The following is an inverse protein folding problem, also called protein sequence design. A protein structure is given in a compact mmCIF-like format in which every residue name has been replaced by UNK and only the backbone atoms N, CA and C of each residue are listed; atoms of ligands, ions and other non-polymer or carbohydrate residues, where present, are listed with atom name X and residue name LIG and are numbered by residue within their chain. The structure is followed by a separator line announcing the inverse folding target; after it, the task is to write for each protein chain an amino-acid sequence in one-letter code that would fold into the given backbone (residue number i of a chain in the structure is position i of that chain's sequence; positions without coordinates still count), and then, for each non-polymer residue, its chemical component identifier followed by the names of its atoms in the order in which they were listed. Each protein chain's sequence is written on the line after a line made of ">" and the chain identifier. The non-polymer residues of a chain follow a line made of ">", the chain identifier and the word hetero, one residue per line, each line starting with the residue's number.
data_IF_719139340830
#
_entry.id   IF_719139340830
#
_cell.length_a   1.000
_cell.length_b   1.000
_cell.length_c   1.000
_cell.angle_alpha   90.00
_cell.angle_beta   90.00
_cell.angle_gamma   90.00
#
_symmetry.space_group_name_H-M   'P 1'
#
loop_
_entity.id
_entity.type
_entity.pdbx_description
1 polymer ?
#
# COMPACT_ATOMS: atom_id res chain seq x y z
N UNK A 1 11.19 12.12 -5.50
CA UNK A 1 9.60 11.61 -5.98
C UNK A 1 8.45 12.61 -6.57
N UNK A 2 7.81 12.37 -7.97
CA UNK A 2 6.91 13.19 -8.04
C UNK A 2 5.34 12.95 -7.54
N UNK A 3 4.67 13.82 -6.61
CA UNK A 3 3.18 13.38 -5.99
C UNK A 3 2.35 12.32 -6.48
N UNK A 4 2.16 12.60 -7.82
CA UNK A 4 1.18 11.89 -8.48
C UNK A 4 2.11 9.91 -8.78
N UNK A 5 3.34 10.29 -8.72
CA UNK A 5 4.37 8.65 -8.91
C UNK A 5 3.50 8.13 -7.29
N UNK A 6 3.58 9.10 -5.94
CA UNK A 6 3.53 8.21 -5.16
C UNK A 6 2.12 7.54 -4.47
N UNK A 7 1.30 8.82 -5.00
CA UNK A 7 -0.37 8.13 -5.19
C UNK A 7 -0.02 7.21 -5.87
N UNK A 8 -0.20 6.80 -7.35
CA UNK A 8 0.11 5.84 -8.18
C UNK A 8 0.27 4.58 -7.56
N UNK A 9 1.64 4.67 -7.43
CA UNK A 9 2.59 3.75 -6.34
C UNK A 9 1.50 3.02 -5.25
N UNK A 10 1.02 4.34 -4.30
CA UNK A 10 0.29 3.86 -3.41
C UNK A 10 -0.66 3.47 -3.55
N UNK A 11 -1.48 3.75 -4.46
CA UNK A 11 -2.99 3.26 -4.63
C UNK A 11 -2.73 1.77 -5.86
N UNK A 12 -1.64 1.43 -6.02
CA UNK A 12 -1.19 -0.12 -6.43
C UNK A 12 -0.95 -0.99 -5.44
N UNK A 13 -0.33 -0.13 -3.68
CA UNK A 13 0.34 -1.23 -3.10
C UNK A 13 -1.13 -1.77 -2.53
N UNK A 14 -1.90 -1.09 -2.04
CA UNK A 14 -3.32 -1.11 -1.31
C UNK A 14 -4.07 -2.06 -2.07
N UNK A 15 -4.13 -2.20 -3.73
CA UNK A 15 -4.72 -3.00 -4.56
C UNK A 15 -4.27 -4.75 -4.07
N UNK A 16 -2.83 -4.47 -4.43
CA UNK A 16 -2.58 -6.00 -4.14
C UNK A 16 -2.77 -6.44 -2.53
N UNK A 17 -1.99 -5.78 -1.50
CA UNK A 17 -2.55 -5.92 0.13
C UNK A 17 -4.06 -6.31 0.14
N UNK A 18 -4.81 -5.47 -0.51
CA UNK A 18 -6.68 -6.33 -0.67
C UNK A 18 -6.37 -7.57 -1.29
N UNK A 19 -5.69 -7.61 -2.47
CA UNK A 19 -5.87 -8.91 -3.34
C UNK A 19 -4.92 -10.22 -2.54
N UNK A 20 -3.89 -10.03 -2.25
CA UNK A 20 -3.42 -10.81 -1.40
C UNK A 20 -4.29 -11.24 0.18
N UNK A 21 -4.74 -10.54 0.67
CA UNK A 21 -5.47 -10.29 2.16
C UNK A 21 -6.71 -11.64 1.17
N UNK A 22 -7.41 -11.09 0.33
CA UNK A 22 -8.51 -12.05 -0.25
C UNK A 22 -8.21 -13.59 -0.69
N UNK A 23 -7.08 -13.73 -0.95
CA UNK A 23 -6.44 -14.86 -1.91
C UNK A 23 -6.13 -15.48 -0.39
N UNK A 24 -5.42 -14.94 0.54
CA UNK A 24 -4.89 -15.34 1.94
C UNK A 24 -6.16 -16.17 2.52
N UNK A 25 -7.15 -15.43 2.60
CA UNK A 25 -8.41 -15.66 3.59
C UNK A 25 -8.75 -17.12 2.80
N UNK A 26 -9.09 -16.65 1.27
CA UNK A 26 -9.43 -17.68 0.73
C UNK A 26 -8.97 -19.50 0.54
N UNK A 27 -7.95 -19.67 0.62
CA UNK A 27 -6.80 -20.59 0.66
C UNK A 27 -5.98 -20.60 1.76
N UNK A 28 -6.03 -20.20 2.33
CA UNK A 28 -5.55 -20.68 3.81
C UNK A 28 -4.30 -20.87 4.15
N UNK A 29 -3.48 -20.82 3.23
CA UNK A 29 -2.05 -20.88 3.05
C UNK A 29 -1.19 -19.73 3.66
N UNK A 30 -0.13 -20.08 4.90
CA UNK A 30 0.71 -19.20 5.28
C UNK A 30 1.72 -18.60 4.23
N UNK A 31 2.33 -19.40 3.38
CA UNK A 31 2.79 -18.82 2.40
C UNK A 31 2.43 -17.67 2.22
N UNK A 32 0.50 -17.36 1.66
CA UNK A 32 0.14 -16.22 1.35
C UNK A 32 -0.16 -14.90 2.46
N UNK A 33 0.17 -15.02 3.48
CA UNK A 33 0.09 -14.47 4.71
C UNK A 33 1.66 -13.79 4.75
N UNK A 34 2.82 -14.28 4.36
CA UNK A 34 4.07 -14.43 4.62
C UNK A 34 4.07 -12.90 3.40
N UNK A 35 3.31 -13.85 1.98
CA UNK A 35 3.94 -12.77 0.40
C UNK A 35 2.97 -11.08 1.17
N UNK A 36 2.09 -11.47 1.51
CA UNK A 36 1.15 -10.02 1.93
C UNK A 36 1.49 -9.34 3.53
N UNK A 37 2.36 -9.96 4.23
CA UNK A 37 2.88 -9.41 5.14
C UNK A 37 4.20 -8.60 4.77
N UNK A 38 4.84 -8.87 4.14
CA UNK A 38 5.97 -8.20 3.25
C UNK A 38 5.62 -7.09 2.54
N UNK A 39 4.35 -6.79 1.46
CA UNK A 39 4.10 -6.14 0.80
C UNK A 39 3.63 -4.93 1.77
N UNK A 40 2.50 -5.37 2.67
CA UNK A 40 2.00 -4.96 4.14
C UNK A 40 3.13 -3.74 4.04
N UNK A 41 4.00 -4.56 5.01
CA UNK A 41 4.95 -3.54 5.49
C UNK A 41 5.87 -2.84 4.50
N UNK A 42 6.07 -3.44 3.58
CA UNK A 42 7.47 -2.35 2.48
C UNK A 42 6.51 -1.32 2.37
N UNK A 43 5.21 -1.28 2.00
CA UNK A 43 4.24 0.03 1.84
C UNK A 43 3.83 0.82 2.90
N UNK A 44 3.43 -0.04 4.18
CA UNK A 44 3.14 0.84 5.26
C UNK A 44 4.35 1.93 5.70
N UNK A 45 5.48 0.75 6.16
CA UNK A 45 6.79 1.56 6.19
C UNK A 45 7.06 2.90 5.31
N UNK A 46 7.03 3.20 4.03
CA UNK A 46 6.76 4.18 3.51
C UNK A 46 6.16 5.48 3.82
N UNK A 47 4.53 4.62 4.37
CA UNK A 47 3.61 5.89 4.65
C UNK A 47 3.47 6.26 5.74
N UNK A 48 4.80 5.33 7.07
CA UNK A 48 4.91 5.52 8.35
C UNK A 48 5.71 6.90 7.51
N UNK A 49 6.76 6.47 7.65
CA UNK A 49 8.26 7.37 7.44
C UNK A 49 7.53 8.84 7.11
N UNK A 50 6.59 8.67 5.85
CA UNK A 50 6.38 9.96 5.26
C UNK A 50 5.66 10.84 6.26
N UNK A 51 4.56 9.83 7.05
CA UNK A 51 3.70 10.55 7.70
C UNK A 51 4.48 11.51 9.37
N UNK A 52 5.69 10.53 9.43
CA UNK A 52 6.03 10.75 10.87
C UNK A 52 7.37 11.26 10.88
N UNK A 53 8.05 10.63 10.43
CA UNK A 53 9.61 10.65 10.05
C UNK A 53 9.87 12.02 8.70
N UNK A 54 8.80 11.86 7.99
CA UNK A 54 9.20 13.26 7.01
C UNK A 54 10.01 12.76 6.22
N UNK A 55 10.79 11.19 6.08
CA UNK A 55 11.54 11.23 5.21
C UNK A 55 11.14 10.34 4.11
N UNK A 56 11.26 10.35 2.89
CA UNK A 56 11.41 9.34 2.32
C UNK A 56 12.30 8.05 2.67
N UNK A 57 11.92 6.55 2.47
CA UNK A 57 12.68 5.33 2.57
C UNK A 57 12.91 5.38 1.21
N UNK A 58 14.64 5.35 1.60
CA UNK A 58 15.56 5.82 0.38
C UNK A 58 15.60 3.88 -1.10
N UNK A 59 15.13 3.32 -0.10
CA UNK A 59 14.96 2.34 -1.18
C UNK A 59 13.53 1.45 -1.50
N UNK A 60 12.52 2.35 -1.41
CA UNK A 60 11.16 1.56 -0.99
C UNK A 60 10.99 0.83 -2.52
N UNK A 61 10.43 0.17 -2.25
CA UNK A 61 10.45 -1.29 -3.30
C UNK A 61 11.31 -1.50 -3.61
N UNK A 62 12.89 -1.66 -3.70
CA UNK A 62 14.10 -1.44 -3.79
C UNK A 62 14.20 -1.07 -5.67
N UNK A 63 13.51 -0.33 -5.56
CA UNK A 63 13.33 0.46 -7.03
C UNK A 63 13.67 2.11 -7.32
N UNK A 64 13.11 2.81 -6.42
CA UNK A 64 13.24 4.33 -6.79
C UNK A 64 14.00 4.62 -5.31
N UNK A 65 15.27 5.24 -6.02
CA UNK A 65 16.12 6.28 -5.64
C UNK A 65 15.27 7.72 -5.40
N UNK A 66 15.31 8.32 -3.92
CA UNK A 66 14.88 9.21 -3.78
C UNK A 66 15.82 10.38 -3.83
N UNK A 67 16.58 10.49 -4.43
CA UNK A 67 17.09 11.90 -4.37
C UNK A 67 16.64 13.16 -4.31
N UNK A 68 16.77 13.63 -3.31
CA UNK A 68 16.16 15.08 -3.10
C UNK A 68 14.54 15.43 -3.55
N UNK A 69 13.79 14.68 -3.42
CA UNK A 69 12.53 15.12 -3.33
C UNK A 69 12.15 16.45 -2.17
N UNK A 70 12.03 17.21 -2.18
CA UNK A 70 11.72 18.15 -1.40
C UNK A 70 10.43 17.92 -0.76
N UNK A 71 10.25 17.52 0.55
CA UNK A 71 9.14 16.97 1.40
C UNK A 71 8.34 18.07 1.41
N UNK A 72 6.70 17.59 1.34
CA UNK A 72 6.17 18.73 1.32
C UNK A 72 4.87 18.22 2.13
N UNK A 73 4.53 19.26 3.08
CA UNK A 73 3.32 18.33 3.77
C UNK A 73 2.71 18.05 3.79
N UNK A 74 1.99 18.50 1.98
CA UNK A 74 1.02 17.44 0.85
C UNK A 74 1.31 15.93 1.49
N UNK A 75 2.78 15.35 1.04
CA UNK A 75 2.49 14.43 0.87
C UNK A 75 2.66 13.04 2.79
N UNK A 76 2.81 14.10 3.56
CA UNK A 76 2.38 13.69 5.05
C UNK A 76 0.84 13.45 4.87
N UNK A 77 -0.08 14.19 4.55
CA UNK A 77 -1.72 14.27 4.62
C UNK A 77 -1.83 12.73 3.60
N UNK A 78 -1.21 13.32 2.58
CA UNK A 78 -1.93 11.92 1.48
C UNK A 78 -1.02 10.41 1.80
N UNK A 79 0.40 10.39 2.74
CA UNK A 79 0.80 9.38 3.42
C UNK A 79 -0.21 8.77 4.53
N UNK A 80 -0.78 9.43 5.40
CA UNK A 80 -1.80 9.38 6.45
C UNK A 80 -2.70 8.82 5.87
N UNK A 81 -3.36 9.78 4.94
CA UNK A 81 -4.93 8.45 4.57
C UNK A 81 -4.18 7.53 3.88
N UNK A 82 -3.06 7.18 2.87
CA UNK A 82 -2.56 5.48 2.71
C UNK A 82 -2.50 5.12 4.39
N UNK A 83 -2.03 5.16 4.97
CA UNK A 83 -1.35 4.26 6.30
C UNK A 83 -3.24 3.81 6.85
N UNK A 84 -4.12 4.77 6.72
CA UNK A 84 -5.59 4.67 7.51
C UNK A 84 -6.13 3.20 6.13
N UNK A 85 -5.93 3.62 5.11
CA UNK A 85 -6.26 2.63 3.57
C UNK A 85 -5.63 1.47 3.66
N UNK A 86 -4.41 1.70 3.86
CA UNK A 86 -3.74 0.37 4.42
C UNK A 86 -3.85 -0.52 5.19
N UNK A 87 -3.84 -0.22 6.49
CA UNK A 87 -4.69 -1.05 7.55
C UNK A 87 -5.97 -1.72 7.37
N UNK A 88 -7.27 -1.00 6.25
CA UNK A 88 -8.14 -1.29 5.81
C UNK A 88 -8.11 -2.89 5.06
N UNK A 89 -6.56 -3.41 4.82
CA UNK A 89 -6.81 -4.60 3.46
C UNK A 89 -6.50 -5.40 4.89
N UNK A 90 -5.52 -5.12 6.19
CA UNK A 90 -5.84 -6.42 7.00
C UNK A 90 -6.76 -7.58 6.79
N UNK A 91 -6.45 -8.79 7.22
CA UNK A 91 -7.31 -9.95 7.08
C UNK A 91 -8.13 -9.49 7.88
N UNK A 92 -9.75 -9.91 7.82
CA UNK A 92 -10.30 -9.97 6.84
C UNK A 92 -10.61 -7.90 5.87
N UNK A 93 -9.76 -8.28 4.49
CA UNK A 93 -9.77 -7.18 4.08
C UNK A 93 -11.36 -6.28 4.01
N UNK A 94 -11.46 -4.76 4.92
CA UNK A 94 -12.77 -4.33 4.70
C UNK A 94 -13.13 -3.43 3.15
N UNK A 95 -11.83 -3.23 2.03
CA UNK A 95 -12.39 -2.88 1.06
C UNK A 95 -12.82 -3.78 0.14
N UNK A 96 -14.22 -4.61 0.60
CA UNK A 96 -14.80 -5.56 -0.19
C UNK A 96 -15.47 -4.75 -1.20
N UNK A 97 -15.65 -3.63 -1.40
CA UNK A 97 -16.20 -2.91 -2.69
C UNK A 97 -15.25 -3.23 -4.07
N UNK A 98 -13.74 -2.94 -3.53
CA UNK A 98 -12.78 -3.42 -4.84
C UNK A 98 -12.77 -4.78 -5.54
N UNK A 99 -13.38 -5.28 -4.87
CA UNK A 99 -13.87 -6.77 -5.21
C UNK A 99 -14.98 -6.60 -6.65
N UNK A 100 -15.87 -5.63 -5.82
CA UNK A 100 -17.04 -5.69 -7.21
C UNK A 100 -16.49 -4.73 -8.54
N UNK A 101 -15.38 -3.81 -7.67
CA UNK A 101 -14.97 -3.27 -9.12
C UNK A 101 -13.90 -4.01 -9.86
N UNK A 102 -13.41 -4.41 -9.53
CA UNK A 102 -11.89 -5.54 -10.16
C UNK A 102 -13.09 -6.72 -11.00
N UNK A 103 -14.39 -7.67 -10.52
CA UNK A 103 -15.32 -8.35 -10.93
C UNK A 103 -16.37 -8.09 -11.43
N UNK A 104 -16.50 -6.75 -11.92
CA UNK A 104 -17.41 -6.36 -12.56
C UNK A 104 -17.31 -6.75 -13.99
N UNK A 105 -16.16 -7.04 -14.39
CA UNK A 105 -15.83 -7.77 -15.85
C UNK A 105 -15.92 -8.44 -15.91
N UNK A 106 -16.04 -9.90 -15.58
CA UNK A 106 -16.38 -11.01 -15.74
C UNK A 106 -17.45 -11.92 -15.32
N UNK A 107 -18.51 -11.27 -15.78
CA UNK A 107 -20.08 -11.31 -16.34
C UNK A 107 -20.38 -11.76 -18.03
#
# INVERSE_FOLDING_TARGET
>A
MSIWLYVFISLFGVIICHYLSELYRRKDKVILFIVYFLVFVEFGSQHYSLTFDKTFVRHWLFIFETDNSAFTDLYRYIALVFIIVTVCTLPPSRLTFLNRFLNKGRR
#
